data_IF_213854388565
#
_entry.id   IF_213854388565
#
_cell.length_a   1.000
_cell.length_b   1.000
_cell.length_c   1.000
_cell.angle_alpha   90.00
_cell.angle_beta   90.00
_cell.angle_gamma   90.00
#
_symmetry.space_group_name_H-M   'P 1'
#
loop_
_entity.id
_entity.type
_entity.pdbx_description
1 polymer ?
#
# COMPACT_ATOMS: atom_id res chain seq x y z
N UNK A 1 -2.69 -8.66 10.99
CA UNK A 1 -2.48 -7.25 9.74
C UNK A 1 -3.32 -7.49 8.82
N UNK A 2 -3.75 -6.54 8.29
CA UNK A 2 -4.34 -6.53 6.75
C UNK A 2 -3.76 -5.89 5.68
N UNK A 3 -3.42 -6.65 4.66
CA UNK A 3 -2.24 -5.94 3.16
C UNK A 3 -3.11 -6.10 1.71
N UNK A 4 -2.61 -5.66 1.09
CA UNK A 4 -2.83 -5.99 -0.07
C UNK A 4 -1.97 -5.05 -1.09
N UNK A 5 -1.75 -4.91 -2.19
CA UNK A 5 -0.63 -4.54 -3.41
C UNK A 5 -1.28 -4.29 -4.57
N UNK A 6 -0.71 -2.70 -4.53
CA UNK A 6 -0.98 -2.57 -6.45
C UNK A 6 0.58 -2.23 -7.73
N UNK A 7 0.19 -2.58 -8.25
CA UNK A 7 1.09 -2.39 -10.06
C UNK A 7 1.51 -3.50 -9.30
N UNK A 8 0.98 -5.25 -9.21
CA UNK A 8 1.14 -6.47 -9.31
C UNK A 8 1.10 -6.76 -10.64
N UNK A 9 1.80 -7.56 -11.65
CA UNK A 9 1.37 -7.64 -12.91
C UNK A 9 1.75 -9.29 -13.15
N UNK A 10 1.73 -9.88 -12.58
CA UNK A 10 2.63 -11.59 -12.43
C UNK A 10 3.99 -11.51 -12.96
N UNK A 11 4.58 -12.23 -13.46
CA UNK A 11 5.93 -12.55 -13.70
C UNK A 11 6.31 -11.25 -14.82
N UNK A 12 5.58 -10.38 -15.62
CA UNK A 12 5.77 -9.36 -16.41
C UNK A 12 6.21 -8.06 -15.59
N UNK A 13 7.63 -8.52 -15.41
CA UNK A 13 8.54 -7.14 -14.06
C UNK A 13 8.78 -6.16 -15.00
N UNK A 14 9.31 -6.48 -16.59
CA UNK A 14 9.76 -5.15 -17.62
C UNK A 14 8.32 -4.94 -18.53
N UNK A 15 8.01 -3.65 -18.96
CA UNK A 15 6.92 -4.00 -19.99
C UNK A 15 5.45 -4.15 -19.34
N UNK A 16 5.02 -3.63 -18.02
CA UNK A 16 3.44 -3.79 -17.43
C UNK A 16 3.56 -2.64 -17.35
N UNK A 17 1.64 -2.07 -17.26
CA UNK A 17 0.90 -1.41 -17.11
C UNK A 17 1.98 -0.10 -16.37
N UNK A 18 2.54 -0.41 -15.13
CA UNK A 18 2.86 0.24 -13.92
C UNK A 18 4.85 -0.48 -13.82
N UNK A 19 5.27 1.22 -13.71
CA UNK A 19 6.94 0.67 -13.29
C UNK A 19 6.71 0.11 -11.75
N UNK A 20 6.03 0.85 -10.59
CA UNK A 20 6.35 0.73 -9.72
C UNK A 20 5.89 -0.49 -9.27
N UNK A 21 5.97 -1.16 -7.80
CA UNK A 21 5.01 -2.07 -7.35
C UNK A 21 4.97 -1.49 -5.66
N UNK A 22 3.63 -1.45 -4.98
CA UNK A 22 3.77 -1.12 -3.62
C UNK A 22 2.79 -2.07 -2.70
N UNK A 23 3.59 -2.37 -1.81
CA UNK A 23 2.42 -3.43 -0.80
C UNK A 23 2.29 -2.74 0.30
N UNK A 24 0.99 -2.58 0.71
CA UNK A 24 0.87 -1.84 2.37
C UNK A 24 -0.17 -3.10 3.36
N UNK A 25 0.30 -2.25 4.32
CA UNK A 25 -0.24 -3.02 5.85
C UNK A 25 -1.02 -2.38 6.48
N UNK A 26 -1.82 -2.49 7.02
CA UNK A 26 -2.71 -1.78 8.28
C UNK A 26 -3.19 -2.70 9.35
N UNK A 27 -2.66 -2.29 10.82
CA UNK A 27 -3.37 -2.53 11.96
C UNK A 27 -4.17 -1.94 12.51
N UNK A 28 -5.45 -2.12 12.02
CA UNK A 28 -6.51 -1.65 12.36
C UNK A 28 -7.33 -2.66 12.70
N UNK A 29 -8.45 -2.30 14.12
CA UNK A 29 -9.27 -3.52 14.03
C UNK A 29 -10.54 -3.42 12.90
N UNK A 30 -11.77 -4.49 12.90
CA UNK A 30 -12.92 -4.58 12.12
C UNK A 30 -13.50 -3.56 12.06
N UNK A 31 -14.17 -2.89 13.26
CA UNK A 31 -14.72 -1.99 13.19
C UNK A 31 -13.94 -0.47 13.12
N UNK A 32 -13.03 -0.49 13.28
CA UNK A 32 -12.07 1.06 12.84
C UNK A 32 -11.95 1.12 11.38
N UNK A 33 -11.50 -0.18 10.68
CA UNK A 33 -11.74 -0.03 9.34
C UNK A 33 -12.74 0.21 8.60
N UNK A 34 -13.50 -0.69 9.29
CA UNK A 34 -15.31 -0.31 8.75
C UNK A 34 -15.76 1.38 8.81
N UNK A 35 -15.31 1.50 9.85
CA UNK A 35 -15.26 3.27 10.05
C UNK A 35 -14.97 4.27 9.31
N UNK A 36 -13.40 3.86 8.83
CA UNK A 36 -12.62 4.22 7.96
C UNK A 36 -13.32 4.70 6.65
N UNK A 37 -13.63 3.24 6.10
CA UNK A 37 -14.03 2.84 4.72
C UNK A 37 -15.31 3.53 4.66
N UNK A 38 -16.43 3.77 5.31
CA UNK A 38 -17.74 4.29 5.45
C UNK A 38 -17.33 6.10 5.15
N UNK A 39 -16.61 6.58 5.61
CA UNK A 39 -16.49 8.14 5.74
C UNK A 39 -15.45 8.39 4.55
N UNK A 40 -14.46 7.10 4.18
CA UNK A 40 -13.35 7.45 3.03
C UNK A 40 -14.92 7.64 1.97
N UNK A 41 -16.04 6.44 2.00
CA UNK A 41 -16.49 6.65 0.73
C UNK A 41 -17.45 7.66 0.86
N UNK A 42 -18.27 8.40 1.82
CA UNK A 42 -18.93 9.29 2.51
C UNK A 42 -18.71 11.19 1.59
N UNK A 43 -16.73 10.66 1.93
CA UNK A 43 -15.98 12.16 1.45
C UNK A 43 -15.81 12.43 0.03
N UNK A 44 -15.66 10.91 -0.71
CA UNK A 44 -15.15 10.74 -2.54
C UNK A 44 -16.75 11.47 -2.72
N UNK A 45 -17.68 10.77 -2.20
CA UNK A 45 -18.88 10.73 -2.71
C UNK A 45 -19.21 10.40 -4.29
N UNK A 46 -19.24 9.98 -4.55
CA UNK A 46 -18.93 8.74 -5.71
C UNK A 46 -19.98 7.47 -5.77
N UNK A 47 -20.72 6.85 -6.66
CA UNK A 47 -21.58 5.83 -6.47
C UNK A 47 -20.59 4.55 -6.85
N UNK A 48 -19.16 4.83 -6.95
CA UNK A 48 -18.35 3.22 -7.70
C UNK A 48 -17.78 2.86 -6.48
N UNK A 49 -18.19 1.11 -6.62
CA UNK A 49 -17.84 0.24 -5.67
C UNK A 49 -16.34 0.00 -5.66
N UNK A 50 -15.44 0.40 -6.64
CA UNK A 50 -14.06 0.02 -7.08
C UNK A 50 -13.58 1.42 -7.60
N UNK A 51 -12.54 1.56 -6.62
CA UNK A 51 -11.94 3.41 -7.01
C UNK A 51 -10.44 2.64 -7.56
N UNK A 52 -9.80 2.84 -9.10
CA UNK A 52 -8.96 3.22 -10.04
C UNK A 52 -8.19 4.69 -9.19
N UNK A 53 -6.50 4.51 -8.87
CA UNK A 53 -5.61 5.42 -8.39
C UNK A 53 -5.92 6.98 -9.20
N UNK A 54 -6.04 6.74 -10.58
CA UNK A 54 -6.29 7.93 -11.37
C UNK A 54 -7.63 8.98 -11.07
N UNK A 55 -8.33 8.02 -10.47
CA UNK A 55 -9.50 9.22 -9.82
C UNK A 55 -9.37 9.74 -8.35
N UNK A 56 -8.44 8.79 -7.78
CA UNK A 56 -8.24 9.96 -5.99
C UNK A 56 -7.16 10.94 -6.21
N UNK A 57 -6.12 10.88 -7.47
CA UNK A 57 -5.58 11.97 -7.53
C UNK A 57 -5.85 13.55 -7.81
N UNK A 58 -7.09 13.15 -8.62
CA UNK A 58 -7.86 14.23 -8.98
C UNK A 58 -8.28 15.64 -7.81
N UNK A 59 -7.42 17.02 -7.95
CA UNK A 59 -7.45 17.80 -7.04
C UNK A 59 -8.65 17.77 -6.15
N UNK A 60 -9.58 17.35 -6.72
CA UNK A 60 -11.38 17.83 -5.74
C UNK A 60 -10.88 16.91 -4.75
N UNK A 61 -10.29 15.73 -4.59
CA UNK A 61 -10.29 14.73 -3.37
C UNK A 61 -9.02 14.86 -2.58
N UNK A 62 -8.11 16.03 -2.53
CA UNK A 62 -6.89 15.84 -1.51
C UNK A 62 -7.32 15.97 -0.41
N UNK A 63 -8.40 16.74 -0.30
CA UNK A 63 -9.15 16.69 1.09
C UNK A 63 -9.24 15.55 2.14
N UNK A 64 -9.69 14.75 0.91
CA UNK A 64 -9.90 13.14 1.90
C UNK A 64 -8.21 12.23 1.52
N UNK A 65 -7.10 12.81 0.82
CA UNK A 65 -6.17 12.53 1.28
C UNK A 65 -5.52 13.06 2.50
N UNK A 66 -5.61 13.98 2.38
CA UNK A 66 -5.33 14.62 4.19
C UNK A 66 -6.27 14.19 5.19
N UNK A 67 -7.09 14.42 5.09
CA UNK A 67 -8.05 13.58 5.85
C UNK A 67 -7.78 12.15 6.60
N UNK A 68 -7.37 11.38 5.39
CA UNK A 68 -6.80 9.97 5.73
C UNK A 68 -5.38 9.74 6.21
N UNK A 69 -4.72 10.18 5.28
CA UNK A 69 -3.21 10.16 5.36
C UNK A 69 -2.30 11.15 6.37
N UNK A 70 -3.03 12.03 6.83
CA UNK A 70 -2.26 13.36 7.60
C UNK A 70 -2.08 13.39 8.60
N UNK A 71 -1.57 14.24 9.48
CA UNK A 71 -0.96 14.24 10.69
C UNK A 71 -2.06 13.48 11.97
N UNK A 72 -3.53 13.48 11.40
CA UNK A 72 -4.65 13.47 12.66
C UNK A 72 -5.07 12.01 11.82
N UNK A 73 -4.93 11.81 11.00
CA UNK A 73 -5.48 10.76 9.92
C UNK A 73 -5.88 9.78 10.83
N UNK A 74 -6.54 8.92 10.62
CA UNK A 74 -7.05 7.50 10.97
C UNK A 74 -6.30 6.28 10.68
N UNK A 75 -5.50 6.14 10.17
CA UNK A 75 -3.74 5.19 9.30
C UNK A 75 -2.92 5.40 9.71
N UNK A 76 -2.59 6.96 10.26
CA UNK A 76 -1.22 7.55 11.15
C UNK A 76 -0.92 6.50 12.01
N UNK A 77 0.74 5.70 11.99
CA UNK A 77 0.83 5.43 13.29
C UNK A 77 0.31 3.49 12.95
N UNK A 78 -0.79 3.47 12.40
CA UNK A 78 -1.63 1.77 11.80
C UNK A 78 -1.10 1.36 10.60
N UNK A 79 -0.34 1.88 9.59
CA UNK A 79 -0.32 1.59 8.43
C UNK A 79 1.41 1.68 8.46
N UNK A 80 1.68 0.82 6.86
CA UNK A 80 3.04 0.70 6.38
C UNK A 80 2.88 0.87 4.77
N UNK A 81 4.09 0.85 4.32
CA UNK A 81 3.93 0.80 2.35
C UNK A 81 5.76 0.79 2.16
N UNK A 82 5.72 -0.35 1.67
CA UNK A 82 6.58 -0.47 0.85
C UNK A 82 6.39 -0.37 -0.33
N UNK A 83 7.67 0.16 -1.38
CA UNK A 83 7.29 0.71 -2.86
C UNK A 83 8.63 0.12 -3.20
N UNK A 84 8.75 -0.37 -4.37
CA UNK A 84 9.59 -0.85 -5.38
C UNK A 84 9.67 -0.36 -6.89
N UNK A 85 10.48 0.41 -7.09
CA UNK A 85 10.70 0.11 -8.44
C UNK A 85 11.21 -1.28 -9.34
N UNK A 86 10.50 -1.52 -10.16
CA UNK A 86 10.36 -2.84 -11.11
C UNK A 86 11.53 -2.42 -11.49
N UNK A 87 11.64 -1.87 -12.32
CA UNK A 87 13.05 -2.09 -13.63
C UNK A 87 14.53 -2.17 -12.32
N UNK A 88 14.58 -2.03 -11.12
CA UNK A 88 15.50 -2.76 -10.28
C UNK A 88 15.61 -3.95 -9.70
N UNK A 89 14.43 -4.52 -10.21
CA UNK A 89 14.01 -6.10 -9.96
C UNK A 89 13.93 -6.66 -11.50
N UNK A 90 15.06 -7.41 -11.50
CA UNK A 90 15.19 -8.26 -13.12
C UNK A 90 14.64 -10.00 -12.90
N UNK A 91 13.29 -9.68 -12.56
CA UNK A 91 12.50 -10.39 -12.76
C UNK A 91 12.34 -12.02 -11.22
N UNK A 92 12.54 -11.53 -9.89
CA UNK A 92 12.39 -11.28 -9.14
C UNK A 92 11.18 -11.62 -7.99
N UNK A 93 10.72 -12.52 -7.02
CA UNK A 93 9.71 -12.27 -6.30
C UNK A 93 9.31 -11.22 -5.68
N UNK A 94 7.99 -10.18 -6.07
CA UNK A 94 8.13 -8.95 -5.41
C UNK A 94 6.73 -9.25 -4.26
N UNK A 95 6.62 -10.16 -3.95
CA UNK A 95 5.10 -10.31 -2.96
C UNK A 95 5.94 -10.75 -1.60
N UNK A 96 6.63 -12.27 -1.76
CA UNK A 96 7.12 -12.53 -0.47
C UNK A 96 8.12 -11.50 -0.15
N UNK A 97 9.21 -10.76 -0.75
CA UNK A 97 9.86 -9.94 0.13
C UNK A 97 8.36 -8.60 1.10
N UNK A 98 7.75 -8.41 0.10
CA UNK A 98 6.68 -7.42 0.51
C UNK A 98 5.83 -8.06 1.95
N UNK A 99 5.49 -9.18 1.92
CA UNK A 99 5.29 -9.76 2.84
C UNK A 99 5.75 -10.10 3.86
N UNK A 100 7.14 -10.15 3.93
CA UNK A 100 8.44 -10.07 5.03
C UNK A 100 8.66 -9.13 5.68
N UNK A 101 8.18 -8.12 4.71
CA UNK A 101 8.28 -6.43 4.93
C UNK A 101 7.19 -6.10 6.51
N UNK A 102 5.66 -6.63 6.42
CA UNK A 102 5.09 -6.81 6.66
C UNK A 102 5.45 -7.07 8.29
N UNK A 103 6.10 -8.61 8.61
CA UNK A 103 6.63 -9.51 9.43
C UNK A 103 7.61 -8.85 9.87
N UNK A 104 8.82 -8.22 9.59
CA UNK A 104 9.24 -7.03 9.67
C UNK A 104 9.10 -6.02 10.67
N UNK A 105 8.46 -4.96 10.07
CA UNK A 105 7.96 -4.16 10.70
C UNK A 105 7.00 -4.83 12.25
N UNK A 106 6.12 -5.52 12.15
CA UNK A 106 5.07 -5.82 13.26
C UNK A 106 5.23 -7.34 13.50
N UNK A 107 6.42 -7.75 13.66
CA UNK A 107 6.30 -8.82 14.55
C UNK A 107 5.99 -10.28 13.57
N UNK A 108 6.48 -11.26 14.18
CA UNK A 108 6.12 -12.82 13.86
C UNK A 108 4.99 -13.21 14.20
N UNK A 109 4.20 -12.62 15.52
CA UNK A 109 3.22 -12.93 16.54
C UNK A 109 2.14 -12.55 15.50
N UNK A 110 2.28 -12.49 14.26
CA UNK A 110 0.95 -11.55 13.54
C UNK A 110 0.12 -12.71 12.37
N UNK A 111 -1.15 -12.76 12.53
CA UNK A 111 -1.71 -13.24 10.88
C UNK A 111 -1.70 -12.36 9.66
N UNK A 112 -1.14 -12.30 8.77
CA UNK A 112 -1.42 -11.50 7.96
C UNK A 112 -2.74 -11.99 7.22
N UNK A 113 -3.73 -11.01 6.95
CA UNK A 113 -4.90 -10.68 6.39
C UNK A 113 -4.44 -10.62 4.68
N UNK A 114 -4.89 -10.37 3.42
CA UNK A 114 -4.69 -10.64 2.42
C UNK A 114 -5.49 -10.60 1.42
N UNK A 115 -5.71 -9.75 0.53
CA UNK A 115 -6.71 -9.71 -1.22
C UNK A 115 -6.28 -11.25 -1.73
N UNK A 116 -7.27 -11.21 -2.55
CA UNK A 116 -6.77 -12.91 -3.65
C UNK A 116 -5.75 -12.70 -4.19
N UNK A 117 -4.25 -13.64 -4.09
CA UNK A 117 -3.34 -13.08 -4.79
C UNK A 117 -2.95 -14.84 -5.03
N UNK A 118 -2.85 -15.03 -5.98
CA UNK A 118 -2.99 -16.71 -7.28
C UNK A 118 -1.98 -16.54 -7.49
N UNK A 119 -0.58 -15.88 -7.02
CA UNK A 119 0.73 -15.63 -7.38
C UNK A 119 1.72 -16.23 -6.16
N UNK A 120 0.73 -16.30 -4.93
CA UNK A 120 1.34 -16.82 -3.24
C UNK A 120 0.61 -17.95 -3.49
N UNK A 121 1.51 -18.90 -4.11
CA UNK A 121 1.33 -20.61 -3.71
C UNK A 121 1.45 -21.07 -2.35
N UNK A 122 1.19 -22.37 -2.09
CA UNK A 122 1.87 -22.35 -0.36
C UNK A 122 3.14 -22.58 -0.49
N UNK A 123 4.23 -23.05 -1.10
CA UNK A 123 5.44 -22.74 -1.31
C UNK A 123 6.42 -21.20 -1.26
N UNK A 124 5.51 -20.61 -1.88
CA UNK A 124 5.92 -19.42 -1.61
C UNK A 124 5.39 -18.66 0.07
N UNK A 125 4.40 -19.13 0.09
CA UNK A 125 3.73 -18.88 1.67
C UNK A 125 4.59 -19.11 2.70
N UNK A 126 4.95 -20.48 2.34
CA UNK A 126 6.19 -20.73 3.94
C UNK A 126 7.47 -20.09 3.84
N UNK A 127 7.35 -19.01 2.98
CA UNK A 127 8.62 -18.31 3.42
C UNK A 127 8.45 -16.90 4.08
N UNK A 128 7.39 -16.55 4.04
CA UNK A 128 6.71 -15.01 4.19
C UNK A 128 7.14 -15.39 6.19
N UNK A 129 7.57 -16.35 6.65
CA UNK A 129 7.39 -16.67 8.45
C UNK A 129 6.29 -16.02 9.36
N UNK A 130 4.83 -16.33 8.79
CA UNK A 130 4.04 -16.10 9.56
C UNK A 130 2.43 -16.97 8.78
N UNK A 131 1.72 -17.17 9.43
CA UNK A 131 0.20 -17.29 8.94
C UNK A 131 -0.30 -16.34 7.87
N UNK A 132 -0.74 -16.46 6.64
CA UNK A 132 -1.54 -15.76 5.59
C UNK A 132 -2.59 -16.57 5.52
N UNK A 133 -3.40 -15.79 5.80
CA UNK A 133 -5.27 -16.27 5.03
C UNK A 133 -5.62 -14.93 4.09
N UNK A 134 -5.92 -15.44 2.76
CA UNK A 134 -6.73 -14.52 2.08
C UNK A 134 -8.52 -14.41 2.38
N UNK A 135 -8.59 -12.61 2.04
CA UNK A 135 -10.14 -13.05 1.81
C UNK A 135 -10.45 -12.10 0.77
N UNK A 136 -11.68 -11.78 0.52
CA UNK A 136 -11.96 -11.02 -1.06
C UNK A 136 -11.95 -9.98 -0.30
N UNK A 137 -11.48 -8.83 -0.93
CA UNK A 137 -11.31 -7.22 -0.74
C UNK A 137 -13.15 -6.49 -0.21
N UNK A 138 -14.12 -7.20 -0.76
CA UNK A 138 -15.32 -6.23 -0.59
C UNK A 138 -15.66 -7.44 1.01
N UNK A 139 -14.89 -8.16 1.57
CA UNK A 139 -15.25 -8.87 2.65
C UNK A 139 -14.66 -8.20 3.90
N UNK A 140 -13.57 -7.65 3.90
CA UNK A 140 -12.98 -7.00 4.71
C UNK A 140 -12.47 -5.75 4.54
N UNK A 141 -13.23 -4.56 5.36
CA UNK A 141 -12.88 -3.56 5.54
C UNK A 141 -11.20 -3.10 5.67
N UNK A 142 -10.73 -3.82 6.39
CA UNK A 142 -9.38 -3.52 6.44
C UNK A 142 -8.53 -3.94 5.33
N UNK A 143 -8.72 -4.62 4.41
CA UNK A 143 -8.14 -4.88 3.27
C UNK A 143 -8.42 -3.25 2.38
N UNK A 144 -9.63 -3.00 2.36
CA UNK A 144 -9.93 -2.28 1.32
C UNK A 144 -9.09 -0.61 1.84
N UNK A 145 -9.35 -0.56 2.92
CA UNK A 145 -8.08 0.31 3.68
C UNK A 145 -6.60 0.10 3.15
N UNK A 146 -5.90 -1.20 2.83
CA UNK A 146 -4.88 -1.68 2.78
C UNK A 146 -4.81 -1.59 1.06
N UNK A 147 -5.31 -1.57 0.08
CA UNK A 147 -5.75 -1.68 -1.62
C UNK A 147 -5.57 -0.03 -1.16
N UNK A 148 -6.35 0.65 -0.55
CA UNK A 148 -6.04 2.46 -1.10
C UNK A 148 -4.86 2.93 -0.75
N UNK A 149 -4.29 2.98 0.21
CA UNK A 149 -2.70 3.05 0.58
C UNK A 149 -2.05 2.10 -0.33
N UNK A 150 -2.01 0.72 -0.82
CA UNK A 150 -1.30 0.48 -1.86
C UNK A 150 -1.28 1.23 -3.14
N UNK A 151 -2.74 1.63 -3.49
CA UNK A 151 -2.35 1.63 -4.60
C UNK A 151 -2.32 3.74 -4.87
N UNK A 152 -2.76 4.39 -3.66
CA UNK A 152 -2.13 6.13 -3.45
C UNK A 152 -0.44 5.97 -3.98
N UNK A 153 -0.29 4.90 -2.63
CA UNK A 153 1.50 4.49 -3.21
C UNK A 153 2.11 4.04 -4.52
N UNK A 154 1.52 3.27 -5.28
CA UNK A 154 2.02 2.91 -6.65
C UNK A 154 1.81 4.27 -7.45
N UNK A 155 0.76 4.60 -7.21
CA UNK A 155 0.42 6.24 -8.34
C UNK A 155 1.92 7.19 -7.54
N UNK A 156 1.91 7.78 -7.05
CA UNK A 156 2.90 8.65 -6.16
C UNK A 156 4.29 8.31 -6.36
N UNK A 157 4.61 7.24 -6.28
CA UNK A 157 5.75 6.56 -6.85
C UNK A 157 6.15 6.85 -8.20
N UNK A 158 4.78 6.65 -9.30
CA UNK A 158 5.16 6.78 -10.49
C UNK A 158 5.01 7.51 -11.28
N UNK A 159 4.71 8.21 -10.58
CA UNK A 159 4.87 10.12 -10.98
C UNK A 159 6.28 10.58 -10.66
N UNK A 160 6.67 10.78 -9.36
CA UNK A 160 8.66 10.36 -8.82
C UNK A 160 9.04 9.98 -10.08
N UNK A 161 9.00 8.25 -10.83
CA UNK A 161 9.73 7.90 -11.54
C UNK A 161 9.57 8.11 -12.77
N UNK A 162 8.41 9.08 -12.97
CA UNK A 162 7.95 9.45 -14.71
C UNK A 162 8.94 11.60 -14.42
N UNK A 163 9.75 11.75 -13.35
CA UNK A 163 10.45 12.34 -13.12
C UNK A 163 9.05 14.05 -12.86
N UNK A 164 7.86 14.28 -12.26
CA UNK A 164 7.32 14.61 -11.99
C UNK A 164 6.54 14.40 -10.80
N UNK A 165 7.13 14.44 -9.38
CA UNK A 165 6.60 14.26 -8.29
C UNK A 165 5.61 15.15 -7.83
N UNK A 166 4.64 15.15 -7.53
CA UNK A 166 3.75 16.00 -6.44
C UNK A 166 4.50 16.13 -4.66
N UNK A 167 5.29 17.06 -4.45
CA UNK A 167 5.99 17.00 -3.08
C UNK A 167 4.85 16.94 -1.75
N UNK A 168 3.27 17.18 -2.59
CA UNK A 168 2.66 16.88 -1.29
C UNK A 168 2.22 15.89 -1.05
N UNK A 169 1.76 15.43 -1.99
CA UNK A 169 1.17 13.80 -1.83
C UNK A 169 2.87 13.06 -1.60
N UNK A 170 3.64 13.23 -1.98
CA UNK A 170 4.89 12.34 -1.41
C UNK A 170 5.27 12.83 0.02
N UNK A 171 5.24 14.06 0.51
CA UNK A 171 5.37 14.29 1.87
C UNK A 171 4.48 13.67 2.89
N UNK A 172 2.73 13.55 2.55
CA UNK A 172 1.61 12.69 3.16
C UNK A 172 2.36 11.25 3.04
N UNK A 173 2.64 10.68 2.37
CA UNK A 173 3.14 9.09 1.64
C UNK A 173 4.23 8.64 2.77
N UNK A 174 5.37 10.00 3.35
CA UNK A 174 6.90 8.99 3.74
C UNK A 174 7.08 8.83 4.85
N UNK A 175 5.55 9.22 5.78
CA UNK A 175 5.23 8.41 7.41
C UNK A 175 5.22 7.10 7.25
N UNK A 176 4.78 6.59 5.89
CA UNK A 176 4.02 5.18 5.90
C UNK A 176 5.50 4.27 5.32
N UNK A 177 6.26 4.87 4.74
CA UNK A 177 7.48 4.68 4.17
C UNK A 177 8.21 3.80 4.65
N UNK A 178 8.65 2.30 4.12
CA UNK A 178 9.20 1.04 5.06
C UNK A 178 10.30 1.65 4.54
N UNK A 179 11.88 1.27 5.22
CA UNK A 179 13.21 1.83 5.66
C UNK A 179 13.72 1.40 4.33
N UNK A 180 12.84 0.08 3.92
CA UNK A 180 13.59 -0.31 2.19
C UNK A 180 13.03 -0.40 1.62
N UNK A 181 11.89 0.92 1.48
CA UNK A 181 11.73 1.00 -0.08
C UNK A 181 12.39 1.84 -0.37
N UNK A 182 12.01 1.98 -2.09
CA UNK A 182 12.90 2.25 -2.84
C UNK A 182 12.79 3.68 -2.67
N UNK A 183 14.21 4.72 -3.05
CA UNK A 183 13.84 6.20 -2.49
C UNK A 183 13.63 6.77 -3.75
N UNK A 184 12.79 6.31 -4.56
CA UNK A 184 11.60 7.07 -5.56
C UNK A 184 11.05 8.11 -5.18
N UNK A 185 10.80 8.24 -3.59
CA UNK A 185 10.49 9.14 -3.08
C UNK A 185 11.46 9.62 -2.07
N UNK A 186 11.42 11.01 -2.01
CA UNK A 186 12.53 11.88 -0.93
C UNK A 186 12.01 11.28 0.29
N UNK A 187 13.06 10.02 0.94
CA UNK A 187 12.89 10.09 2.45
C UNK A 187 13.74 11.16 2.65
N UNK A 188 12.58 11.61 4.05
CA UNK A 188 13.53 12.57 5.21
C UNK A 188 14.50 11.92 5.30
N UNK A 189 15.52 12.43 5.05
CA UNK A 189 16.93 11.75 6.07
C UNK A 189 16.82 11.94 7.42
N UNK A 190 16.58 10.97 8.33
CA UNK A 190 16.55 10.86 9.64
C UNK A 190 18.01 11.74 9.62
N UNK A 191 17.86 12.65 10.21
CA UNK A 191 19.01 13.43 10.97
C UNK A 191 19.18 13.01 12.40
N UNK A 192 19.87 11.89 12.62
CA UNK A 192 20.58 11.34 13.97
C UNK A 192 20.77 12.65 14.79
N UNK A 193 20.47 12.45 15.99
CA UNK A 193 20.45 13.72 17.49
C UNK A 193 22.36 13.45 17.25
#
# INVERSE_FOLDING_TARGET
>A
MACDESGYEGDRLVGGVTDVFAHAGVDLSPDAAGGCVADLRRRIRSPAQEYKANHLLRPKHRGTLLWLFGRTGPVLGHAHVHVVDKSAFAGTDLLVPALRETVRVWGDDITIVHDRQNALTPARLALVGCPVRFVASGDDARVQVADFLAGFATRVGSEARAGRPDPELAALLAPYLTPTSDPLLPVRSRSRP
#
